data_IF_842929917577
#
_entry.id   IF_842929917577
#
_cell.length_a   1.000
_cell.length_b   1.000
_cell.length_c   1.000
_cell.angle_alpha   90.00
_cell.angle_beta   90.00
_cell.angle_gamma   90.00
#
_symmetry.space_group_name_H-M   'P 1'
#
loop_
_entity.id
_entity.type
_entity.pdbx_description
1 polymer ?
#
# COMPACT_ATOMS: atom_id res chain seq x y z
N UNK A 1 3.36 2.00 -13.65
CA UNK A 1 2.37 3.24 -11.76
C UNK A 1 3.27 2.55 -10.41
N UNK A 2 3.97 2.61 -9.79
CA UNK A 2 4.95 2.68 -8.41
C UNK A 2 6.23 1.94 -9.56
N UNK A 3 6.32 0.98 -10.15
CA UNK A 3 7.14 0.63 -10.62
C UNK A 3 7.79 1.22 -12.12
N UNK A 4 7.02 2.65 -11.82
CA UNK A 4 8.29 3.59 -13.12
C UNK A 4 9.16 4.15 -12.08
N UNK A 5 8.71 4.07 -10.50
CA UNK A 5 9.52 5.19 -10.02
C UNK A 5 10.28 4.30 -8.96
N UNK A 6 10.24 3.02 -8.40
CA UNK A 6 10.46 2.25 -7.88
C UNK A 6 10.87 0.78 -8.35
N UNK A 7 12.04 0.52 -8.66
CA UNK A 7 12.98 -0.41 -9.21
C UNK A 7 12.31 -1.76 -8.89
N UNK A 8 12.20 -2.23 -7.57
CA UNK A 8 11.40 -3.66 -6.86
C UNK A 8 10.80 -3.17 -5.56
N UNK A 9 9.70 -3.16 -5.97
CA UNK A 9 8.39 -3.04 -5.07
C UNK A 9 8.92 -3.44 -3.77
N UNK A 10 9.26 -4.71 -3.79
CA UNK A 10 9.10 -5.71 -2.59
C UNK A 10 10.42 -4.94 -1.23
N UNK A 11 11.23 -4.25 -1.89
CA UNK A 11 12.10 -3.90 -0.96
C UNK A 11 11.39 -2.77 0.02
N UNK A 12 10.57 -1.66 -0.47
CA UNK A 12 10.28 -0.52 0.15
C UNK A 12 9.00 -1.31 1.24
N UNK A 13 9.07 -0.08 2.96
CA UNK A 13 7.85 -0.22 3.50
C UNK A 13 7.09 0.98 3.39
N UNK A 14 5.60 0.64 2.91
CA UNK A 14 4.50 1.27 2.54
C UNK A 14 3.80 1.31 3.75
N UNK A 15 3.43 3.04 3.58
CA UNK A 15 2.35 3.80 4.60
C UNK A 15 1.51 4.34 3.97
N UNK A 16 0.10 3.65 4.29
CA UNK A 16 -1.28 3.96 3.56
C UNK A 16 -2.40 4.74 4.57
N UNK A 17 -2.14 6.03 4.43
CA UNK A 17 -3.30 5.90 5.57
C UNK A 17 -4.33 6.90 4.93
N UNK A 18 -5.83 7.02 4.78
CA UNK A 18 -6.99 7.31 3.92
C UNK A 18 -8.12 7.06 4.37
N UNK A 19 -9.15 7.60 3.77
CA UNK A 19 -10.54 6.48 3.41
C UNK A 19 -10.52 5.05 3.23
N UNK A 20 -11.21 4.09 3.82
CA UNK A 20 -11.13 2.80 3.87
C UNK A 20 -10.96 2.19 2.95
N UNK A 21 -11.78 2.77 1.59
CA UNK A 21 -11.76 2.39 -0.03
C UNK A 21 -9.99 2.77 -0.65
N UNK A 22 -9.62 3.18 -0.42
CA UNK A 22 -8.64 3.83 -0.49
C UNK A 22 -7.12 2.97 -0.02
N UNK A 23 -7.34 2.69 1.05
CA UNK A 23 -6.32 2.09 1.86
C UNK A 23 -6.51 0.59 1.76
N UNK A 24 -7.65 0.40 1.76
CA UNK A 24 -8.00 -1.68 0.67
C UNK A 24 -7.42 -1.75 0.10
N UNK A 25 -7.80 -0.46 -1.33
CA UNK A 25 -7.49 -0.98 -2.43
C UNK A 25 -6.11 -0.32 -2.84
N UNK A 26 -4.95 0.32 -2.02
CA UNK A 26 -3.51 0.02 -2.48
C UNK A 26 -3.49 -1.04 -1.46
N UNK A 27 -3.30 -1.31 -0.55
CA UNK A 27 -2.91 -2.76 0.22
C UNK A 27 -3.17 -3.93 -0.82
N UNK A 28 -4.38 -4.10 -1.27
CA UNK A 28 -4.05 -5.41 -1.87
C UNK A 28 -3.63 -5.04 -3.42
N UNK A 29 -3.68 -4.10 -3.89
CA UNK A 29 -2.56 -3.59 -5.16
C UNK A 29 -0.88 -4.03 -4.59
N UNK A 30 -0.67 -3.16 -3.58
CA UNK A 30 0.86 -4.08 -3.50
C UNK A 30 0.93 -5.49 -2.88
N UNK A 31 -0.09 -5.77 -2.20
CA UNK A 31 0.08 -7.31 -1.64
C UNK A 31 0.23 -8.53 -3.31
N UNK A 32 -0.72 -7.64 -4.63
CA UNK A 32 -0.84 -8.66 -5.90
C UNK A 32 0.61 -8.13 -6.62
N UNK A 33 1.36 -7.05 -5.55
CA UNK A 33 2.77 -6.83 -6.33
C UNK A 33 3.73 -7.77 -6.23
N UNK A 34 3.23 -8.76 -5.45
CA UNK A 34 4.37 -9.19 -4.33
C UNK A 34 4.81 -9.01 -2.96
N UNK A 35 4.07 -7.89 -2.82
CA UNK A 35 5.05 -6.93 -1.02
C UNK A 35 4.42 -7.83 0.23
N UNK A 36 5.62 -8.03 0.46
CA UNK A 36 5.31 -8.58 2.05
C UNK A 36 4.31 -7.79 2.67
N UNK A 37 2.96 -8.71 3.41
CA UNK A 37 2.47 -7.98 3.84
C UNK A 37 3.40 -7.32 5.70
N UNK A 38 3.86 -7.63 5.91
CA UNK A 38 4.74 -7.19 7.16
C UNK A 38 5.79 -5.96 6.55
N UNK A 39 5.47 -5.84 5.46
CA UNK A 39 6.50 -4.63 5.16
C UNK A 39 5.06 -3.31 4.58
N UNK A 40 3.61 -3.76 4.85
CA UNK A 40 2.54 -2.83 5.15
C UNK A 40 2.00 -2.33 6.16
N UNK A 41 1.49 -0.81 6.19
CA UNK A 41 1.14 -0.38 7.68
C UNK A 41 -0.10 0.46 6.89
N UNK A 42 -1.16 0.15 7.61
CA UNK A 42 -2.12 1.13 7.30
C UNK A 42 -2.92 1.69 8.61
N UNK A 43 -3.44 2.50 7.76
CA UNK A 43 -4.46 3.34 9.23
C UNK A 43 -5.43 4.52 8.29
N UNK A 44 -6.86 3.48 8.50
CA UNK A 44 -8.07 4.03 7.96
C UNK A 44 -8.77 5.40 8.48
N UNK A 45 -8.90 6.64 8.10
CA UNK A 45 -9.98 7.58 8.47
C UNK A 45 -11.02 7.49 8.02
N UNK A 46 -11.98 7.48 8.50
CA UNK A 46 -13.63 7.49 8.18
C UNK A 46 -13.79 9.41 9.26
N UNK A 47 -15.26 9.95 8.29
CA UNK A 47 -16.11 11.10 8.66
C UNK A 47 -15.86 12.49 8.21
N UNK A 48 -15.09 12.41 7.11
CA UNK A 48 -14.70 13.86 6.50
C UNK A 48 -15.85 14.32 5.51
#
# INVERSE_FOLDING_TARGET
MLSKYIGDLTLPIYYIAGPPGMVVGLRKTLSESGVNDDNIRTEEFSGY
#
